data_IF_633520018264
#
_entry.id   IF_633520018264
#
_cell.length_a   1.000
_cell.length_b   1.000
_cell.length_c   1.000
_cell.angle_alpha   90.00
_cell.angle_beta   90.00
_cell.angle_gamma   90.00
#
_symmetry.space_group_name_H-M   'P 1'
#
loop_
_entity.id
_entity.type
_entity.pdbx_description
1 polymer ?
#
# COMPACT_ATOMS: atom_id res chain seq x y z
N UNK A 1 -7.99 8.78 -2.10
CA UNK A 1 -6.71 8.05 -2.37
C UNK A 1 -5.28 9.06 -2.55
N UNK A 2 -5.17 10.01 -2.66
CA UNK A 2 -3.93 10.98 -2.23
C UNK A 2 -3.43 11.10 -0.87
N UNK A 3 -4.43 11.28 -0.07
CA UNK A 3 -4.17 11.61 1.55
C UNK A 3 -3.73 10.23 1.88
N UNK A 4 -4.25 8.89 1.19
CA UNK A 4 -3.61 7.55 1.68
C UNK A 4 -2.62 7.09 1.58
N UNK A 5 -1.95 7.66 0.03
CA UNK A 5 -0.82 7.49 -0.54
C UNK A 5 0.23 8.22 0.90
N UNK A 6 -0.05 9.52 0.74
CA UNK A 6 0.68 10.22 1.94
C UNK A 6 1.11 9.84 2.70
N UNK A 7 -0.20 9.27 3.71
CA UNK A 7 0.15 8.20 5.02
C UNK A 7 1.16 7.34 5.00
N UNK A 8 0.81 6.30 3.74
CA UNK A 8 1.83 5.30 3.79
C UNK A 8 2.78 5.49 3.68
N UNK A 9 3.24 6.94 2.67
CA UNK A 9 4.99 6.70 2.48
C UNK A 9 5.17 7.77 3.65
N UNK A 10 4.65 8.40 4.52
CA UNK A 10 5.11 9.23 5.94
C UNK A 10 5.70 7.56 7.02
N UNK A 11 4.77 6.78 6.80
CA UNK A 11 4.78 6.01 7.99
C UNK A 11 6.31 5.02 7.22
N UNK A 12 6.29 4.82 6.03
CA UNK A 12 6.93 3.51 5.47
C UNK A 12 7.67 3.92 4.06
N UNK A 13 8.99 5.42 4.00
CA UNK A 13 9.50 6.19 2.65
C UNK A 13 9.66 4.88 1.73
N UNK A 14 10.21 4.22 1.70
CA UNK A 14 10.54 2.56 1.26
C UNK A 14 9.94 1.92 0.65
N UNK A 15 8.63 2.05 0.76
CA UNK A 15 7.21 1.27 0.07
C UNK A 15 7.29 2.04 -1.76
N UNK A 16 7.12 1.22 -2.41
CA UNK A 16 7.16 1.17 -3.89
C UNK A 16 5.60 0.87 -3.97
N UNK A 17 5.07 1.86 -4.55
CA UNK A 17 3.54 2.11 -4.48
C UNK A 17 3.24 2.41 -5.86
N UNK A 18 2.55 1.86 -6.84
CA UNK A 18 2.07 2.35 -8.11
C UNK A 18 0.62 2.32 -8.16
N UNK A 19 0.37 3.51 -8.80
CA UNK A 19 -1.40 3.19 -9.04
C UNK A 19 -1.15 3.48 -10.43
N UNK A 20 -2.54 2.13 -11.20
CA UNK A 20 -2.98 2.52 -12.78
C UNK A 20 -3.47 3.49 -13.19
N UNK A 21 -3.98 4.09 -12.16
CA UNK A 21 -4.55 5.54 -13.01
C UNK A 21 -5.91 5.17 -13.44
N UNK A 22 -6.72 3.85 -12.51
CA UNK A 22 -8.05 3.53 -13.05
C UNK A 22 -9.00 4.02 -12.42
N UNK A 23 -10.04 4.19 -13.04
CA UNK A 23 -11.07 4.31 -11.69
C UNK A 23 -11.13 3.34 -10.98
N UNK A 24 -11.68 3.73 -9.76
CA UNK A 24 -12.07 3.01 -8.41
C UNK A 24 -13.38 2.20 -8.53
N UNK A 25 -13.22 0.99 -8.72
CA UNK A 25 -14.85 -0.45 -8.79
C UNK A 25 -14.67 -1.34 -8.36
N UNK A 26 -15.58 -2.00 -7.44
CA UNK A 26 -15.84 -3.59 -6.71
C UNK A 26 -14.89 -4.12 -7.48
N UNK A 27 -13.82 -4.59 -6.58
CA UNK A 27 -12.91 -6.17 -7.36
C UNK A 27 -11.80 -5.71 -8.30
N UNK A 28 -11.84 -4.35 -9.06
CA UNK A 28 -11.01 -3.84 -10.11
C UNK A 28 -9.53 -3.55 -9.08
N UNK A 29 -8.26 -4.28 -9.60
CA UNK A 29 -7.01 -4.36 -9.54
C UNK A 29 -7.00 -2.78 -9.79
N UNK A 30 -6.78 -1.57 -8.76
CA UNK A 30 -6.28 -0.03 -9.23
C UNK A 30 -4.80 0.10 -9.23
N UNK A 31 -3.66 -0.34 -8.25
CA UNK A 31 -2.30 -0.57 -8.14
C UNK A 31 -1.80 -1.87 -7.26
N UNK A 32 -0.99 -1.65 -6.60
CA UNK A 32 -0.29 -2.62 -6.17
C UNK A 32 1.44 -1.94 -5.51
N UNK A 33 1.62 -2.61 -4.49
CA UNK A 33 2.60 -2.03 -3.16
C UNK A 33 3.44 -3.18 -3.36
N UNK A 34 4.88 -2.90 -3.49
CA UNK A 34 5.94 -4.18 -2.97
C UNK A 34 7.06 -3.58 -2.02
N UNK A 35 7.68 -4.51 -1.21
CA UNK A 35 8.41 -4.25 -0.01
C UNK A 35 10.19 -4.70 -0.83
N UNK A 36 11.29 -4.68 -0.13
CA UNK A 36 12.53 -5.10 -0.29
C UNK A 36 12.86 -4.93 1.01
N UNK A 37 13.66 -6.17 0.91
CA UNK A 37 14.65 -6.23 2.17
C UNK A 37 14.96 -7.69 2.90
N UNK A 38 15.90 -8.05 3.62
CA UNK A 38 16.06 -9.45 3.67
C UNK A 38 15.73 -10.05 4.72
N UNK A 39 14.52 -9.58 5.32
CA UNK A 39 13.83 -10.20 6.72
C UNK A 39 12.33 -10.28 6.01
N UNK A 40 12.04 -11.85 5.74
CA UNK A 40 10.08 -11.95 5.00
C UNK A 40 9.05 -11.15 5.96
N UNK A 41 9.47 -11.70 6.84
CA UNK A 41 8.36 -11.22 8.27
C UNK A 41 8.13 -9.74 8.10
N UNK A 42 9.54 -9.06 8.09
CA UNK A 42 9.05 -7.65 7.92
C UNK A 42 8.99 -6.99 6.79
N UNK A 43 9.00 -7.29 5.66
CA UNK A 43 8.72 -7.07 4.34
C UNK A 43 7.52 -7.00 3.63
N UNK A 44 6.83 -8.43 4.51
CA UNK A 44 5.10 -8.87 4.36
C UNK A 44 4.48 -8.14 5.49
N UNK A 45 5.00 -7.54 6.83
CA UNK A 45 3.98 -6.77 7.14
C UNK A 45 4.02 -5.37 6.62
N UNK A 46 5.03 -5.16 5.94
CA UNK A 46 4.93 -3.64 6.04
C UNK A 46 4.45 -3.23 4.39
N UNK A 47 4.38 -4.30 3.71
CA UNK A 47 3.26 -4.38 2.40
C UNK A 47 2.46 -4.65 3.07
N UNK A 48 1.91 -5.68 3.90
CA UNK A 48 -0.15 -6.09 4.60
C UNK A 48 -0.60 -4.70 5.24
N UNK A 49 0.22 -3.93 5.85
CA UNK A 49 -0.51 -2.99 6.69
C UNK A 49 -0.79 -2.01 5.01
N UNK A 50 0.34 -1.29 4.16
CA UNK A 50 0.48 -0.80 3.31
C UNK A 50 -0.71 -0.96 2.36
N UNK A 51 -1.27 -2.35 2.16
CA UNK A 51 -2.23 -2.36 1.35
C UNK A 51 -3.62 -2.49 1.98
N UNK A 52 -3.80 -2.73 3.03
CA UNK A 52 -4.61 -2.80 4.04
C UNK A 52 -5.47 -1.52 4.23
N UNK A 53 -4.14 -0.85 4.50
CA UNK A 53 -4.66 1.18 4.57
C UNK A 53 -4.97 1.63 3.54
N UNK A 54 -4.30 1.10 1.93
CA UNK A 54 -5.09 2.11 0.83
C UNK A 54 -6.67 1.00 0.27
N UNK A 55 -6.91 -0.12 0.89
CA UNK A 55 -8.00 -0.65 0.86
C UNK A 55 -9.08 -0.11 1.79
N UNK A 56 -8.61 0.02 2.88
CA UNK A 56 -9.65 0.75 3.87
C UNK A 56 -9.74 -0.57 4.86
N UNK A 57 -8.89 -1.56 5.00
CA UNK A 57 -9.35 -2.37 5.61
C UNK A 57 -8.39 -2.63 7.23
N UNK A 58 -7.87 -1.07 7.08
CA UNK A 58 -6.82 -0.79 8.38
C UNK A 58 -7.57 0.95 8.26
N UNK A 59 -7.83 1.09 9.38
CA UNK A 59 -8.17 2.62 10.04
C UNK A 59 -7.41 3.49 10.72
N UNK A 60 -6.54 3.93 10.98
CA UNK A 60 -5.49 4.88 11.30
C UNK A 60 -5.77 6.63 10.69
#
# INVERSE_FOLDING_TARGET
>A
MYSAYLHCVARDPQLKIHMYGKDVKPGRKVGHVNTYGDDLDDVLERARHAAGYLRGTITE
#
